data_IF_340364731317
#
_entry.id   IF_340364731317
#
_cell.length_a   1.000
_cell.length_b   1.000
_cell.length_c   1.000
_cell.angle_alpha   90.00
_cell.angle_beta   90.00
_cell.angle_gamma   90.00
#
_symmetry.space_group_name_H-M   'P 1'
#
loop_
_entity.id
_entity.type
_entity.pdbx_description
1 polymer ?
#
# COMPACT_ATOMS: atom_id res chain seq x y z
N UNK A 1 -1.74 -10.53 24.15
CA UNK A 1 -3.09 -10.09 25.38
C UNK A 1 -3.33 -11.13 26.12
N UNK A 2 -3.40 -12.27 25.23
CA UNK A 2 -3.88 -13.36 26.61
C UNK A 2 -3.01 -13.79 27.34
N UNK A 3 -1.70 -13.59 28.00
CA UNK A 3 -0.86 -14.05 28.83
C UNK A 3 -1.10 -13.30 30.13
N UNK A 4 -2.11 -12.59 30.09
CA UNK A 4 -2.43 -11.76 31.35
C UNK A 4 -3.27 -11.87 31.82
N UNK A 5 -3.10 -12.88 33.37
CA UNK A 5 -4.32 -13.04 33.96
C UNK A 5 -5.24 -12.36 34.57
N UNK A 6 -6.55 -12.60 34.78
CA UNK A 6 -6.96 -11.24 34.66
C UNK A 6 -7.47 -11.07 36.46
N UNK A 7 -7.12 -11.37 37.40
CA UNK A 7 -6.76 -11.30 39.15
C UNK A 7 -5.29 -11.67 39.26
N UNK A 8 -4.82 -10.53 39.73
CA UNK A 8 -3.19 -10.50 40.41
C UNK A 8 -3.08 -10.41 41.51
N UNK A 9 -2.96 -11.72 42.57
CA UNK A 9 -2.97 -11.32 44.00
C UNK A 9 -1.56 -10.81 44.33
N UNK A 10 -1.46 -9.78 45.05
CA UNK A 10 -0.18 -8.96 45.41
C UNK A 10 -0.85 -9.00 47.16
N UNK A 11 0.01 -9.92 48.24
CA UNK A 11 -0.07 -10.03 49.28
C UNK A 11 -1.41 -10.02 49.95
N UNK A 12 -2.27 -9.36 50.53
CA UNK A 12 -3.28 -9.49 50.67
C UNK A 12 -4.43 -8.67 49.75
N UNK A 13 -3.94 -8.34 48.74
CA UNK A 13 -4.55 -7.43 48.00
C UNK A 13 -4.48 -7.89 46.72
N UNK A 14 -6.09 -7.82 46.53
CA UNK A 14 -6.29 -8.34 44.50
C UNK A 14 -6.50 -7.29 43.81
N UNK A 15 -5.17 -7.04 42.41
CA UNK A 15 -5.92 -6.42 41.98
C UNK A 15 -6.08 -7.32 40.55
N UNK A 16 -7.34 -6.38 40.17
CA UNK A 16 -8.79 -6.91 38.69
C UNK A 16 -8.29 -6.35 38.04
N UNK A 17 -7.42 -7.05 36.69
CA UNK A 17 -6.96 -6.61 35.59
C UNK A 17 -7.63 -6.34 34.25
N UNK A 18 -8.69 -7.06 34.80
CA UNK A 18 -10.21 -7.26 33.46
C UNK A 18 -10.31 -6.11 32.68
N UNK A 19 -10.59 -5.01 33.39
CA UNK A 19 -10.34 -3.65 32.33
C UNK A 19 -9.32 -3.36 31.62
N UNK A 20 -7.88 -3.11 32.01
CA UNK A 20 -6.64 -3.17 31.68
C UNK A 20 -6.58 -3.85 30.72
N UNK A 21 -6.68 -5.39 30.07
CA UNK A 21 -6.87 -6.20 29.11
C UNK A 21 -7.95 -5.79 28.11
N UNK A 22 -8.88 -5.50 28.90
CA UNK A 22 -9.76 -5.03 27.66
C UNK A 22 -9.71 -3.98 26.62
N UNK A 23 -9.36 -2.66 27.66
CA UNK A 23 -9.11 -1.07 27.16
C UNK A 23 -7.16 -1.59 26.11
N UNK A 24 -6.59 -2.94 26.21
CA UNK A 24 -5.60 -3.09 25.66
C UNK A 24 -6.16 -4.15 25.05
N UNK A 25 -6.71 -4.54 24.25
CA UNK A 25 -7.43 -5.18 23.23
C UNK A 25 -8.15 -3.92 22.46
N UNK A 26 -8.70 -2.92 23.03
CA UNK A 26 -9.40 -2.04 22.28
C UNK A 26 -8.41 -1.43 21.30
N UNK A 27 -7.09 -0.98 22.18
CA UNK A 27 -5.86 -0.21 21.60
C UNK A 27 -5.22 -0.75 20.32
N UNK A 28 -4.90 -2.50 20.79
CA UNK A 28 -4.30 -2.94 19.59
C UNK A 28 -5.42 -3.06 18.82
N UNK A 29 -6.64 -3.30 18.73
CA UNK A 29 -7.44 -3.43 17.20
C UNK A 29 -7.48 -1.98 16.46
N UNK A 30 -7.63 -1.03 17.35
CA UNK A 30 -7.42 0.61 17.28
C UNK A 30 -6.22 0.45 16.06
N UNK A 31 -4.76 0.12 16.69
CA UNK A 31 -4.27 0.71 15.74
C UNK A 31 -3.82 -0.09 14.61
N UNK A 32 -4.29 -1.61 14.66
CA UNK A 32 -4.28 -2.10 13.28
C UNK A 32 -5.01 -1.81 12.35
N UNK A 33 -6.31 -1.58 12.86
CA UNK A 33 -7.24 -0.64 11.75
C UNK A 33 -7.03 0.90 11.26
N UNK A 34 -5.94 1.77 12.16
CA UNK A 34 -5.35 2.80 12.01
C UNK A 34 -4.55 2.71 10.94
N UNK A 35 -3.44 1.40 10.98
CA UNK A 35 -2.10 0.92 10.53
C UNK A 35 -2.96 0.13 8.87
N UNK A 36 -3.96 -0.39 8.84
CA UNK A 36 -4.46 -0.92 8.13
C UNK A 36 -4.93 0.26 7.07
N UNK A 37 -5.57 1.44 7.27
CA UNK A 37 -6.20 2.34 6.62
C UNK A 37 -5.19 3.68 6.17
N UNK A 38 -4.20 3.80 6.96
CA UNK A 38 -2.76 4.47 6.59
C UNK A 38 -2.17 3.43 5.19
N UNK A 39 -2.07 2.19 5.78
CA UNK A 39 -1.56 1.21 4.28
C UNK A 39 -2.54 1.48 3.23
N UNK A 40 -3.79 1.43 2.83
CA UNK A 40 -4.68 1.78 2.44
C UNK A 40 -4.49 2.91 1.19
N UNK A 41 -4.27 4.25 1.98
CA UNK A 41 -4.28 5.34 1.20
C UNK A 41 -2.59 5.25 0.89
N UNK A 42 -1.36 4.41 1.24
CA UNK A 42 -0.43 4.64 0.36
C UNK A 42 -0.18 3.82 -0.65
N UNK A 43 -0.94 2.64 -0.36
CA UNK A 43 -1.14 1.89 -2.13
C UNK A 43 -2.36 2.65 -2.69
N UNK A 44 -3.10 3.29 -2.63
CA UNK A 44 -3.84 3.79 -3.31
C UNK A 44 -3.12 5.30 -3.94
N UNK A 45 -2.64 5.44 -3.44
CA UNK A 45 -1.65 6.93 -3.96
C UNK A 45 0.05 6.37 -4.90
N UNK A 46 0.14 5.57 -4.82
CA UNK A 46 1.09 4.52 -5.83
C UNK A 46 0.40 3.86 -6.75
N UNK A 47 -0.88 3.45 -6.41
CA UNK A 47 -1.76 3.11 -8.09
C UNK A 47 -2.16 3.92 -8.68
N UNK A 48 -2.49 4.94 -8.30
CA UNK A 48 -3.06 6.42 -8.77
C UNK A 48 -1.91 6.75 -9.75
N UNK A 49 -0.65 6.59 -9.25
CA UNK A 49 0.61 7.34 -9.99
C UNK A 49 0.61 6.66 -10.98
N UNK A 50 0.78 5.27 -10.74
CA UNK A 50 1.00 4.18 -11.94
C UNK A 50 -0.39 3.88 -13.22
N UNK A 51 -1.29 4.28 -12.92
CA UNK A 51 -2.28 4.47 -14.03
C UNK A 51 -2.68 5.65 -14.43
N UNK A 52 -1.84 7.17 -14.25
CA UNK A 52 -2.10 8.36 -14.24
C UNK A 52 -1.05 8.26 -15.21
N UNK A 53 0.71 7.58 -15.14
CA UNK A 53 1.46 7.41 -15.97
C UNK A 53 1.49 6.74 -16.87
N UNK A 54 0.50 5.65 -16.75
CA UNK A 54 -0.09 4.37 -17.99
C UNK A 54 -0.76 6.03 -18.95
N UNK A 55 -2.13 6.58 -18.61
CA UNK A 55 -2.54 6.89 -19.17
C UNK A 55 -1.53 8.14 -20.49
N UNK A 56 -0.77 8.84 -19.72
CA UNK A 56 0.09 10.32 -20.03
C UNK A 56 0.45 9.72 -21.13
N UNK A 57 1.52 8.19 -20.93
CA UNK A 57 2.09 7.53 -21.95
C UNK A 57 1.30 7.06 -23.15
N UNK A 58 0.18 6.34 -22.98
CA UNK A 58 -1.09 6.02 -23.92
C UNK A 58 -1.22 6.98 -24.51
N UNK A 59 -1.43 8.37 -24.45
CA UNK A 59 -1.82 9.52 -24.86
C UNK A 59 -0.94 9.88 -25.95
N UNK A 60 0.50 9.82 -25.53
CA UNK A 60 1.65 10.45 -26.09
C UNK A 60 2.14 9.42 -27.47
N UNK A 61 1.58 8.08 -27.04
CA UNK A 61 1.42 7.15 -27.96
C UNK A 61 0.92 6.93 -29.19
N UNK A 62 -0.61 8.01 -28.90
CA UNK A 62 -1.51 8.09 -29.71
C UNK A 62 -1.59 9.25 -30.89
N UNK A 63 -0.22 9.91 -30.46
CA UNK A 63 -0.58 11.26 -32.02
C UNK A 63 0.37 10.50 -32.94
N UNK A 64 -0.55 11.24 -33.67
CA UNK A 64 0.07 10.59 -35.15
C UNK A 64 0.93 11.08 -35.44
N UNK A 65 1.72 10.13 -37.05
CA UNK A 65 2.89 10.42 -36.72
C UNK A 65 2.97 10.89 -38.06
N UNK A 66 3.21 12.17 -38.37
CA UNK A 66 3.52 13.12 -39.62
C UNK A 66 4.58 13.42 -40.32
N UNK A 67 5.75 12.88 -39.23
CA UNK A 67 6.98 14.24 -39.86
C UNK A 67 8.00 12.74 -39.39
N UNK A 68 9.63 12.40 -39.71
CA UNK A 68 10.37 11.68 -39.52
C UNK A 68 11.35 12.18 -37.98
N UNK A 69 10.90 13.28 -37.67
CA UNK A 69 11.35 13.91 -36.14
C UNK A 69 10.46 13.29 -35.41
N UNK A 70 9.15 13.38 -35.46
CA UNK A 70 7.98 13.01 -34.87
C UNK A 70 8.15 11.51 -34.65
N UNK A 71 8.74 10.54 -35.22
CA UNK A 71 9.17 9.22 -35.83
C UNK A 71 10.17 9.24 -34.66
N UNK A 72 10.94 10.04 -34.53
CA UNK A 72 12.20 9.88 -33.84
C UNK A 72 12.13 10.27 -32.58
N UNK A 73 11.28 10.86 -32.31
CA UNK A 73 10.44 11.25 -31.10
C UNK A 73 9.80 9.73 -30.62
N UNK A 74 9.56 9.49 -30.94
CA UNK A 74 8.44 8.43 -30.58
C UNK A 74 9.01 6.96 -30.65
N UNK A 75 10.14 6.96 -30.98
CA UNK A 75 11.18 5.52 -31.03
C UNK A 75 12.10 5.62 -29.71
N UNK A 76 12.61 7.35 -29.67
CA UNK A 76 13.47 7.39 -28.38
C UNK A 76 12.24 7.30 -27.16
N UNK A 77 11.05 7.92 -27.45
CA UNK A 77 9.92 7.62 -25.94
C UNK A 77 9.54 5.87 -25.92
N UNK A 78 9.56 5.21 -26.98
CA UNK A 78 9.33 3.76 -26.72
C UNK A 78 10.48 2.94 -25.71
N UNK A 79 11.83 3.75 -26.32
CA UNK A 79 12.59 3.17 -25.94
C UNK A 79 12.73 3.03 -23.98
N UNK A 80 12.35 4.14 -23.50
CA UNK A 80 12.54 4.85 -22.58
C UNK A 80 11.41 3.97 -21.72
N UNK A 81 10.01 4.23 -22.14
CA UNK A 81 8.78 3.64 -21.94
C UNK A 81 9.45 2.03 -21.78
N UNK A 82 9.75 1.26 -22.42
CA UNK A 82 10.30 -0.29 -21.99
C UNK A 82 11.58 -0.79 -21.06
N UNK A 83 11.73 0.43 -21.19
CA UNK A 83 13.03 0.65 -19.51
C UNK A 83 12.14 0.98 -18.74
N UNK A 84 11.24 1.19 -18.37
CA UNK A 84 10.27 1.82 -17.13
C UNK A 84 9.42 0.99 -17.01
N UNK A 85 8.79 0.47 -17.78
CA UNK A 85 7.95 -1.03 -17.72
C UNK A 85 7.82 -2.04 -16.99
N UNK A 86 9.69 -2.62 -17.32
CA UNK A 86 10.05 -3.17 -16.70
C UNK A 86 10.59 -3.16 -15.14
N UNK A 87 10.72 -2.14 -14.59
CA UNK A 87 10.32 -1.31 -12.81
C UNK A 87 8.91 -1.26 -12.33
N UNK A 88 8.20 -0.89 -13.41
CA UNK A 88 6.82 -0.95 -13.18
C UNK A 88 5.99 -2.11 -12.41
N UNK A 89 6.56 -2.99 -13.07
CA UNK A 89 6.01 -4.29 -12.70
C UNK A 89 6.40 -5.02 -11.47
N UNK A 90 7.88 -4.36 -10.70
CA UNK A 90 8.41 -4.59 -9.70
C UNK A 90 7.55 -3.66 -9.05
N UNK A 91 7.00 -2.12 -9.19
CA UNK A 91 6.30 -1.85 -7.78
C UNK A 91 5.10 -2.35 -8.23
N UNK A 92 4.70 -2.84 -8.77
CA UNK A 92 2.97 -3.55 -8.73
C UNK A 92 2.59 -4.91 -7.80
N UNK A 93 3.94 -5.48 -7.98
CA UNK A 93 4.19 -6.94 -7.01
C UNK A 93 3.88 -6.45 -5.49
N UNK A 94 4.62 -5.54 -4.97
CA UNK A 94 4.82 -4.79 -3.28
C UNK A 94 3.01 -4.79 -3.30
N UNK A 95 2.11 -4.00 -3.81
CA UNK A 95 1.36 -2.94 -3.76
C UNK A 95 -0.30 -4.05 -3.60
N UNK A 96 0.20 -5.62 -4.83
CA UNK A 96 -0.68 -6.24 -4.58
C UNK A 96 -0.89 -7.66 -3.36
N UNK A 97 0.65 -7.64 -3.01
CA UNK A 97 0.97 -8.47 -1.96
C UNK A 97 0.52 -7.27 -0.55
N UNK A 98 0.33 -6.45 -0.50
CA UNK A 98 -0.10 -5.40 0.58
C UNK A 98 -2.02 -5.90 0.76
N UNK A 99 -2.08 -5.80 -0.49
CA UNK A 99 -3.78 -6.18 -0.64
C UNK A 99 -4.33 -7.46 -0.01
N UNK A 100 -3.41 -8.46 -0.52
CA UNK A 100 -3.73 -9.81 -0.16
C UNK A 100 -3.28 -9.64 1.38
N UNK A 101 -2.61 -8.59 2.14
CA UNK A 101 -2.54 -9.08 4.00
C UNK A 101 -3.80 -8.15 4.50
N UNK A 102 -4.58 -7.47 3.56
CA UNK A 102 -6.04 -6.66 3.80
C UNK A 102 -7.07 -7.52 3.72
N UNK A 103 -6.75 -8.64 2.44
CA UNK A 103 -8.02 -9.75 2.25
C UNK A 103 -8.18 -10.42 3.12
N UNK A 104 -7.79 -10.94 4.43
CA UNK A 104 -7.87 -11.82 5.39
C UNK A 104 -8.79 -11.26 6.68
#
# INVERSE_FOLDING_TARGET
IERVGSIHMIGTLSLNTKHLKLHLGRECDNWKFKYSDNLHCQVKRELDRIVEYTRMTNGKLTRKVDDLDSLRFMMNLLIELRAKESSIDLEIDPVMAMYQMLGC
#
